data_IF_488992627908
#
_entry.id   IF_488992627908
#
_cell.length_a   1.000
_cell.length_b   1.000
_cell.length_c   1.000
_cell.angle_alpha   90.00
_cell.angle_beta   90.00
_cell.angle_gamma   90.00
#
_symmetry.space_group_name_H-M   'P 1'
#
loop_
_entity.id
_entity.type
_entity.pdbx_description
1 polymer ?
#
# COMPACT_ATOMS: atom_id res chain seq x y z
N UNK A 1 6.87 39.88 -10.64
CA UNK A 1 7.73 38.76 -9.60
C UNK A 1 7.66 37.95 -10.49
N UNK A 2 8.81 37.11 -11.19
CA UNK A 2 8.85 35.86 -11.80
C UNK A 2 8.94 35.14 -9.98
N UNK A 3 7.68 33.78 -10.28
CA UNK A 3 8.18 33.47 -9.34
C UNK A 3 9.18 32.62 -8.84
N UNK A 4 9.63 32.57 -7.65
CA UNK A 4 10.90 32.04 -7.36
C UNK A 4 11.18 30.71 -7.62
N UNK A 5 11.75 30.64 -8.84
CA UNK A 5 12.66 29.37 -9.20
C UNK A 5 12.45 28.22 -8.29
N UNK A 6 11.90 27.48 -7.64
CA UNK A 6 11.83 26.60 -6.94
C UNK A 6 13.37 25.18 -7.42
N UNK A 7 13.92 25.44 -6.66
CA UNK A 7 15.26 24.49 -6.95
C UNK A 7 14.48 23.28 -6.21
N UNK A 8 13.60 22.35 -6.33
CA UNK A 8 13.77 20.91 -5.64
C UNK A 8 14.24 19.79 -5.13
N UNK A 9 16.19 19.71 -5.77
CA UNK A 9 16.71 19.08 -5.59
C UNK A 9 18.36 20.00 -4.61
N UNK A 10 18.05 21.09 -4.75
CA UNK A 10 19.33 22.11 -3.68
C UNK A 10 18.67 21.21 -2.35
N UNK A 11 19.94 21.08 -1.97
CA UNK A 11 20.39 20.33 -0.81
C UNK A 11 19.35 19.42 -0.53
N UNK A 12 18.86 18.27 -1.43
CA UNK A 12 18.16 17.30 -1.05
C UNK A 12 18.82 16.47 -0.66
N UNK A 13 18.46 15.16 0.17
CA UNK A 13 19.42 13.92 0.38
C UNK A 13 18.79 12.98 -0.62
N UNK A 14 18.14 13.05 -1.62
CA UNK A 14 17.52 11.78 -2.52
C UNK A 14 18.52 11.24 -3.25
N UNK A 15 18.86 9.76 -2.65
CA UNK A 15 19.54 9.19 -4.14
C UNK A 15 18.73 8.45 -4.62
N UNK A 16 18.84 8.92 -5.93
CA UNK A 16 18.31 8.17 -7.32
C UNK A 16 18.75 6.77 -7.64
N UNK A 17 20.26 7.08 -7.32
CA UNK A 17 20.79 5.47 -7.64
C UNK A 17 20.04 4.33 -6.70
N UNK A 18 20.21 4.61 -5.34
CA UNK A 18 19.84 3.94 -4.55
C UNK A 18 18.59 3.14 -4.56
N UNK A 19 17.69 4.48 -4.74
CA UNK A 19 16.16 4.01 -4.75
C UNK A 19 15.50 2.93 -6.45
N UNK A 20 16.41 3.34 -7.58
CA UNK A 20 16.29 2.65 -8.37
C UNK A 20 16.57 1.11 -8.17
N UNK A 21 17.99 0.74 -7.52
CA UNK A 21 18.21 -0.41 -6.88
C UNK A 21 17.25 -1.01 -5.72
N UNK A 22 16.84 -0.25 -4.96
CA UNK A 22 15.79 -0.95 -4.26
C UNK A 22 14.90 -1.19 -5.18
N UNK A 23 13.87 -0.73 -5.64
CA UNK A 23 13.21 -1.03 -6.82
C UNK A 23 13.07 -2.05 -7.64
N UNK A 24 14.41 -2.43 -8.31
CA UNK A 24 14.96 -3.69 -8.45
C UNK A 24 15.10 -4.71 -7.98
N UNK A 25 15.50 -4.77 -6.29
CA UNK A 25 15.34 -5.76 -5.40
C UNK A 25 14.16 -5.98 -5.33
N UNK A 26 12.96 -4.79 -4.75
CA UNK A 26 11.32 -5.17 -4.08
C UNK A 26 11.07 -6.19 -5.46
N UNK A 27 11.14 -5.99 -6.36
CA UNK A 27 10.72 -7.02 -7.63
C UNK A 27 10.52 -8.55 -7.49
N UNK A 28 12.20 -8.72 -7.45
CA UNK A 28 12.82 -10.41 -6.80
C UNK A 28 12.13 -10.74 -5.20
N UNK A 29 12.02 -9.88 -4.46
CA UNK A 29 11.43 -10.74 -3.20
C UNK A 29 10.19 -11.49 -3.64
N UNK A 30 9.96 -13.01 -3.37
CA UNK A 30 9.23 -13.55 -3.35
C UNK A 30 7.89 -13.64 -2.00
N UNK A 31 7.08 -14.18 -1.95
CA UNK A 31 6.39 -13.93 -0.56
C UNK A 31 6.85 -15.31 0.17
N UNK A 32 7.65 -15.41 1.71
CA UNK A 32 7.94 -16.14 2.21
C UNK A 32 7.12 -17.30 2.46
N UNK A 33 7.53 -18.57 2.21
CA UNK A 33 6.97 -19.82 2.28
C UNK A 33 6.93 -20.15 3.56
N UNK A 34 5.76 -20.73 4.26
CA UNK A 34 5.24 -21.22 5.29
C UNK A 34 6.40 -22.65 5.47
N UNK A 35 7.33 -22.64 6.94
CA UNK A 35 7.97 -23.61 6.70
C UNK A 35 7.66 -24.73 7.79
N UNK A 36 6.45 -24.61 7.98
CA UNK A 36 5.91 -25.75 9.06
C UNK A 36 4.58 -26.70 8.00
N UNK A 37 4.87 -27.65 8.40
CA UNK A 37 3.99 -28.75 7.87
C UNK A 37 2.05 -27.98 7.51
N UNK A 38 1.66 -28.51 6.74
CA UNK A 38 0.40 -28.35 6.43
C UNK A 38 -0.67 -29.38 6.13
N UNK A 39 -1.65 -29.56 6.48
CA UNK A 39 -2.99 -30.57 6.22
C UNK A 39 -3.12 -30.00 5.37
N UNK A 40 -3.20 -30.90 4.23
CA UNK A 40 -3.57 -30.57 2.70
C UNK A 40 -5.08 -30.91 2.83
N UNK A 41 -5.74 -31.23 3.11
CA UNK A 41 -7.20 -31.58 3.15
C UNK A 41 -7.75 -30.28 3.58
N UNK A 42 -7.30 -29.33 4.76
CA UNK A 42 -7.70 -28.40 5.44
C UNK A 42 -7.51 -27.29 4.23
N UNK A 43 -6.14 -27.14 3.74
CA UNK A 43 -6.13 -26.21 2.48
C UNK A 43 -6.62 -26.30 1.53
N UNK A 44 -7.17 -27.47 0.94
CA UNK A 44 -7.98 -27.65 -0.24
C UNK A 44 -9.65 -27.17 0.47
N UNK A 45 -10.20 -27.34 1.35
CA UNK A 45 -11.09 -27.02 2.39
C UNK A 45 -11.06 -25.15 1.85
N UNK A 46 -10.36 -24.74 2.74
CA UNK A 46 -9.86 -23.24 2.99
C UNK A 46 -9.94 -22.70 1.81
N UNK A 47 -9.47 -23.41 0.54
CA UNK A 47 -9.09 -22.30 -0.65
C UNK A 47 -10.63 -22.32 -0.95
N UNK A 48 -11.56 -23.32 -0.54
CA UNK A 48 -13.27 -23.00 -1.13
C UNK A 48 -13.59 -22.21 -0.24
N UNK A 49 -13.23 -22.50 0.85
CA UNK A 49 -14.00 -20.92 1.54
C UNK A 49 -13.92 -19.80 1.75
N UNK A 50 -12.31 -19.48 0.87
CA UNK A 50 -11.32 -18.28 0.57
C UNK A 50 -12.42 -17.73 -0.75
N UNK A 51 -12.59 -18.22 -1.67
CA UNK A 51 -13.45 -18.28 -2.65
C UNK A 51 -15.15 -17.99 -2.69
N UNK A 52 -15.31 -18.08 -1.41
CA UNK A 52 -17.02 -17.55 -1.63
C UNK A 52 -17.10 -16.16 -1.86
N UNK A 53 -18.42 -16.33 -1.98
CA UNK A 53 -19.09 -14.56 -1.91
C UNK A 53 -18.75 -13.80 -0.81
N UNK A 54 -18.61 -12.88 0.01
CA UNK A 54 -17.99 -12.58 1.05
C UNK A 54 -18.81 -12.44 2.08
N UNK A 55 -20.17 -12.29 1.44
CA UNK A 55 -21.87 -12.39 2.19
C UNK A 55 -21.92 -13.60 2.70
N UNK A 56 -21.34 -14.86 2.05
CA UNK A 56 -21.13 -16.16 2.75
C UNK A 56 -19.55 -16.49 3.51
N UNK A 57 -18.90 -15.17 3.71
CA UNK A 57 -17.61 -15.54 4.51
C UNK A 57 -16.43 -15.94 3.51
N UNK A 58 -16.24 -15.61 2.34
CA UNK A 58 -15.62 -15.12 1.44
C UNK A 58 -14.50 -14.29 1.35
N UNK A 59 -13.41 -14.45 0.93
CA UNK A 59 -12.43 -13.53 1.06
C UNK A 59 -11.39 -12.62 -0.37
N UNK A 60 -11.96 -13.70 -1.23
CA UNK A 60 -11.11 -13.11 -2.57
C UNK A 60 -11.85 -12.54 -3.96
N UNK A 61 -12.66 -12.55 -3.85
CA UNK A 61 -14.24 -12.30 -4.69
C UNK A 61 -14.23 -11.12 -4.41
N UNK A 62 -13.72 -10.05 -5.88
CA UNK A 62 -13.95 -8.28 -5.03
C UNK A 62 -12.72 -7.71 -4.04
N UNK A 63 -11.94 -8.94 -3.37
CA UNK A 63 -11.10 -7.93 -2.27
C UNK A 63 -9.44 -8.58 -2.32
N UNK A 64 -9.31 -9.99 -2.13
CA UNK A 64 -8.38 -10.28 -2.01
C UNK A 64 -7.62 -11.37 -3.16
N UNK A 65 -8.61 -11.45 -4.33
CA UNK A 65 -8.80 -11.66 -5.24
C UNK A 65 -7.15 -11.50 -6.21
N UNK A 66 -6.19 -12.80 -6.66
CA UNK A 66 -4.99 -13.05 -7.49
C UNK A 66 -6.08 -12.47 -8.98
N UNK A 67 -6.07 -11.39 -9.32
CA UNK A 67 -6.75 -10.83 -10.57
C UNK A 67 -5.34 -10.00 -11.55
N UNK A 68 -5.73 -10.11 -12.99
CA UNK A 68 -4.17 -9.06 -13.36
C UNK A 68 -5.30 -7.61 -13.82
N UNK A 69 -4.17 -6.85 -12.79
CA UNK A 69 -4.42 -5.48 -13.28
C UNK A 69 -4.41 -5.22 -14.31
N UNK A 70 -4.61 -3.19 -14.60
CA UNK A 70 -4.58 -2.44 -16.04
C UNK A 70 -2.95 -2.69 -15.97
N UNK A 71 -2.69 -2.96 -17.23
CA UNK A 71 -1.08 -2.58 -17.83
C UNK A 71 -0.44 -0.75 -17.49
N UNK A 72 0.52 -0.85 -16.77
CA UNK A 72 1.50 0.32 -16.81
C UNK A 72 2.77 0.13 -17.60
N UNK A 73 2.80 1.85 -17.75
CA UNK A 73 3.80 1.94 -18.78
C UNK A 73 5.36 1.16 -17.98
N UNK A 74 5.15 0.83 -16.82
CA UNK A 74 6.54 0.14 -16.19
C UNK A 74 6.43 -0.84 -15.62
N UNK A 75 4.96 -1.41 -16.04
CA UNK A 75 4.76 -2.98 -15.25
C UNK A 75 3.80 -3.42 -17.22
N UNK A 76 4.18 -3.81 -18.08
CA UNK A 76 3.58 -4.48 -18.88
C UNK A 76 3.55 -6.10 -18.60
N UNK A 77 4.23 -6.64 -17.65
CA UNK A 77 3.31 -7.79 -17.09
C UNK A 77 1.93 -7.45 -16.54
N UNK A 78 1.70 -6.28 -15.96
CA UNK A 78 0.30 -6.47 -15.26
C UNK A 78 0.97 -6.08 -13.61
N UNK A 79 0.35 -5.29 -13.01
CA UNK A 79 0.03 -5.25 -11.53
C UNK A 79 -1.36 -6.61 -11.11
N UNK A 80 -1.40 -6.65 -9.70
CA UNK A 80 -3.16 -7.29 -9.71
C UNK A 80 -3.92 -5.93 -9.32
N UNK A 81 -4.99 -6.54 -9.58
CA UNK A 81 -6.26 -5.82 -9.55
C UNK A 81 -6.66 -5.59 -7.98
N UNK A 82 -6.12 -4.74 -7.24
CA UNK A 82 -6.06 -4.16 -6.00
C UNK A 82 -7.51 -3.66 -5.99
N UNK A 83 -8.75 -4.29 -5.10
CA UNK A 83 -9.60 -2.91 -5.25
C UNK A 83 -9.33 -1.94 -3.95
N UNK A 84 -9.68 -0.38 -3.77
CA UNK A 84 -9.80 -0.23 -3.01
C UNK A 84 -11.16 0.30 -2.22
N UNK A 85 -11.42 -0.20 -1.44
CA UNK A 85 -12.76 -0.22 -0.39
C UNK A 85 -12.94 0.40 1.21
N UNK A 86 -13.73 0.86 1.59
CA UNK A 86 -14.02 1.32 2.81
C UNK A 86 -14.64 0.06 4.08
N UNK A 87 -13.63 -0.40 4.37
CA UNK A 87 -14.12 -2.10 5.35
C UNK A 87 -14.66 -1.31 6.28
N UNK A 88 -14.29 -0.59 6.92
CA UNK A 88 -15.02 0.13 8.40
C UNK A 88 -13.76 0.29 9.49
N UNK A 89 -12.36 -0.22 8.49
CA UNK A 89 -11.49 0.44 9.60
C UNK A 89 -10.91 1.51 9.63
N UNK A 90 -10.07 1.47 11.07
CA UNK A 90 -9.22 3.21 11.15
C UNK A 90 -9.36 4.04 10.34
N UNK A 91 -9.96 5.22 10.60
CA UNK A 91 -9.80 6.29 9.44
C UNK A 91 -8.76 7.39 9.73
N UNK A 92 -7.77 7.24 11.13
CA UNK A 92 -6.94 8.48 11.14
C UNK A 92 -6.21 8.47 10.03
N UNK A 93 -5.66 7.59 9.33
CA UNK A 93 -4.08 7.71 8.08
C UNK A 93 -5.22 8.25 7.39
N UNK A 94 -6.27 8.33 6.92
CA UNK A 94 -7.13 9.64 5.45
C UNK A 94 -7.06 11.05 6.70
N UNK A 95 -7.13 11.19 7.68
CA UNK A 95 -6.84 12.28 8.71
C UNK A 95 -5.82 12.90 8.47
N UNK A 96 -4.96 11.89 8.78
CA UNK A 96 -3.66 12.20 8.96
C UNK A 96 -2.90 13.25 6.72
N UNK A 97 -3.33 12.50 5.92
CA UNK A 97 -3.34 12.86 4.61
C UNK A 97 -3.87 14.19 4.48
N UNK A 98 -4.95 14.54 5.00
CA UNK A 98 -5.55 15.94 4.57
C UNK A 98 -5.37 17.08 5.51
N UNK A 99 -4.67 16.59 6.72
CA UNK A 99 -3.91 17.68 7.79
C UNK A 99 -3.38 18.81 6.86
N UNK A 100 -3.39 19.92 7.35
CA UNK A 100 -2.92 21.73 6.80
C UNK A 100 -1.47 21.68 7.55
N UNK A 101 -0.62 22.02 6.83
CA UNK A 101 0.92 22.27 7.10
C UNK A 101 1.07 23.50 6.29
N UNK A 102 1.96 24.16 7.14
CA UNK A 102 2.97 25.41 6.70
C UNK A 102 3.44 25.17 5.04
N UNK A 103 3.71 25.55 4.00
CA UNK A 103 4.37 25.37 3.11
C UNK A 103 5.23 25.87 2.57
N UNK A 104 6.21 26.85 3.57
CA UNK A 104 7.32 27.55 3.84
C UNK A 104 8.10 28.08 2.30
N UNK A 105 8.93 27.22 1.56
CA UNK A 105 9.45 27.66 0.63
C UNK A 105 8.55 27.46 -0.48
N UNK A 106 7.72 26.52 -0.49
CA UNK A 106 7.12 26.59 -1.58
C UNK A 106 5.53 26.91 -1.62
N UNK A 107 5.39 28.03 -1.05
CA UNK A 107 4.21 29.05 -1.00
C UNK A 107 4.14 29.49 -2.84
N UNK A 108 3.01 29.54 -3.53
CA UNK A 108 2.76 30.21 -4.43
C UNK A 108 3.57 29.33 -5.47
N UNK A 109 4.01 28.19 -4.96
CA UNK A 109 4.69 27.11 -6.03
C UNK A 109 3.30 26.15 -6.66
N UNK A 110 3.93 25.61 -8.33
CA UNK A 110 3.14 24.57 -9.23
C UNK A 110 3.86 24.13 -9.52
N UNK A 111 3.44 23.74 -10.32
CA UNK A 111 4.00 22.44 -11.83
C UNK A 111 2.70 22.52 -12.67
N UNK A 112 2.50 23.26 -13.77
CA UNK A 112 1.92 24.09 -14.53
C UNK A 112 1.37 22.16 -14.91
N UNK A 113 0.54 22.08 -15.66
CA UNK A 113 0.18 21.11 -16.50
C UNK A 113 0.23 19.34 -16.33
N UNK A 114 0.29 19.77 -15.18
CA UNK A 114 0.47 18.15 -14.12
C UNK A 114 -0.69 18.33 -13.63
N UNK A 115 -2.07 17.89 -13.39
CA UNK A 115 -2.87 17.77 -12.71
C UNK A 115 -3.01 17.25 -11.28
N UNK A 116 -3.12 17.86 -10.66
CA UNK A 116 -3.22 18.02 -8.97
C UNK A 116 -2.36 18.91 -8.28
N UNK A 117 -0.95 19.38 -9.24
CA UNK A 117 -0.06 19.88 -8.52
C UNK A 117 0.18 21.65 -9.52
N UNK A 118 -0.94 21.58 -10.24
CA UNK A 118 -0.98 22.67 -11.18
C UNK A 118 -1.25 23.81 -10.84
N UNK A 119 -2.14 24.01 -9.63
CA UNK A 119 -2.48 24.97 -8.85
C UNK A 119 -1.71 25.78 -7.78
N UNK A 120 -1.10 27.04 -7.94
CA UNK A 120 -0.26 27.34 -6.70
C UNK A 120 -0.90 26.57 -5.36
N UNK A 121 0.21 26.22 -4.49
CA UNK A 121 0.30 26.26 -3.10
C UNK A 121 -0.25 27.32 -2.27
N UNK A 122 -0.92 27.57 -1.40
CA UNK A 122 -1.31 28.34 -0.89
C UNK A 122 -0.34 27.96 0.81
N UNK A 123 -0.43 29.55 1.39
CA UNK A 123 0.27 29.81 2.09
C UNK A 123 0.46 28.62 3.72
N UNK A 124 -0.62 27.94 4.00
CA UNK A 124 -1.52 26.81 4.36
C UNK A 124 -2.10 25.82 3.56
N UNK A 125 -1.74 24.85 3.24
CA UNK A 125 -2.00 23.69 2.06
C UNK A 125 -2.21 22.39 2.89
N UNK A 126 -3.11 21.22 2.51
CA UNK A 126 -2.58 20.18 2.85
C UNK A 126 -1.48 19.51 2.92
N UNK A 127 -0.87 18.70 3.25
CA UNK A 127 0.36 17.97 3.39
C UNK A 127 0.99 17.45 2.44
N UNK A 128 -0.50 16.49 1.96
CA UNK A 128 -0.44 15.32 0.36
C UNK A 128 0.14 16.58 -0.57
N UNK A 129 -1.13 17.56 -0.53
CA UNK A 129 -0.60 18.59 -1.85
C UNK A 129 0.98 18.99 -1.73
N UNK A 130 1.67 19.29 -0.47
CA UNK A 130 2.85 19.81 -0.23
C UNK A 130 3.96 18.64 -1.15
N UNK A 131 3.30 17.73 -0.14
CA UNK A 131 4.17 16.07 -0.74
C UNK A 131 3.99 15.74 -2.10
N UNK A 132 2.55 16.02 -2.74
CA UNK A 132 2.82 16.04 -4.14
C UNK A 132 4.26 16.66 -4.84
N UNK A 133 3.65 18.04 -4.57
CA UNK A 133 4.85 18.75 -5.29
C UNK A 133 5.88 19.13 -5.11
N UNK A 134 6.67 18.51 -4.15
CA UNK A 134 7.94 18.01 -3.89
C UNK A 134 8.34 17.20 -4.62
N UNK A 135 7.57 15.99 -4.44
CA UNK A 135 8.44 14.53 -4.95
C UNK A 135 8.15 15.14 -6.68
N UNK A 136 7.02 15.36 -7.25
CA UNK A 136 6.69 15.47 -9.02
C UNK A 136 7.95 16.62 -8.89
N UNK A 137 8.39 17.17 -8.59
CA UNK A 137 9.21 18.34 -8.82
C UNK A 137 10.88 17.75 -9.15
N UNK A 138 10.93 16.96 -7.84
CA UNK A 138 12.14 16.18 -7.69
C UNK A 138 12.37 15.50 -8.76
N UNK A 139 11.57 14.10 -9.46
CA UNK A 139 11.36 13.73 -10.60
C UNK A 139 12.07 14.39 -11.68
N UNK A 140 10.87 15.60 -11.85
CA UNK A 140 11.24 16.58 -12.89
C UNK A 140 12.88 17.06 -13.51
N UNK A 141 13.11 17.26 -11.86
CA UNK A 141 15.07 17.87 -12.28
C UNK A 141 16.01 17.00 -12.10
N UNK A 142 15.15 15.55 -11.35
CA UNK A 142 16.14 14.76 -11.60
C UNK A 142 17.52 14.51 -12.68
N UNK A 143 17.37 15.01 -14.04
CA UNK A 143 18.24 14.32 -15.37
C UNK A 143 19.01 15.78 -15.07
N UNK A 144 18.93 16.75 -14.83
CA UNK A 144 19.21 18.48 -14.19
C UNK A 144 19.99 17.79 -13.58
N UNK A 145 20.19 17.52 -12.48
CA UNK A 145 21.37 17.24 -11.18
C UNK A 145 22.25 16.01 -11.43
N UNK A 146 21.50 15.22 -11.60
CA UNK A 146 21.91 13.31 -12.03
C UNK A 146 22.48 12.90 -13.47
N UNK A 147 22.33 13.80 -14.42
CA UNK A 147 22.27 13.10 -16.13
C UNK A 147 20.80 12.67 -16.43
N UNK A 148 20.89 12.47 -17.72
CA UNK A 148 19.98 11.78 -18.44
C UNK A 148 19.26 10.45 -18.08
N UNK A 149 20.57 9.64 -18.10
CA UNK A 149 20.43 8.44 -17.81
C UNK A 149 20.34 7.90 -16.70
N UNK A 150 19.73 8.66 -15.04
CA UNK A 150 19.08 8.60 -14.30
C UNK A 150 17.73 7.30 -14.43
N UNK A 151 17.15 7.89 -15.20
CA UNK A 151 15.77 7.12 -15.83
C UNK A 151 15.82 5.75 -17.14
N UNK A 152 17.68 5.43 -17.26
CA UNK A 152 17.58 4.66 -18.44
C UNK A 152 16.77 3.44 -17.92
N UNK A 153 17.14 2.76 -17.10
CA UNK A 153 16.42 1.44 -16.30
C UNK A 153 15.12 1.38 -16.71
N UNK A 154 14.83 2.71 -16.49
CA UNK A 154 13.01 2.84 -16.36
C UNK A 154 12.63 2.68 -17.75
N UNK A 155 13.53 3.22 -18.58
CA UNK A 155 13.03 3.42 -20.07
C UNK A 155 13.02 1.57 -20.86
N UNK A 156 14.39 1.54 -20.31
CA UNK A 156 14.79 0.21 -20.79
C UNK A 156 13.35 -1.03 -20.43
N UNK A 157 13.27 -1.10 -19.39
CA UNK A 157 12.10 -1.86 -18.74
C UNK A 157 10.96 -1.74 -19.08
N UNK A 158 10.69 0.06 -19.08
CA UNK A 158 8.84 0.50 -19.31
C UNK A 158 8.65 0.60 -20.49
N UNK A 159 10.09 1.32 -21.14
CA UNK A 159 9.66 1.29 -23.08
C UNK A 159 10.32 0.87 -23.78
N UNK A 160 10.36 -0.73 -24.09
CA UNK A 160 11.70 -1.40 -24.53
C UNK A 160 11.57 -0.91 -26.33
N UNK A 161 10.86 -0.95 -26.73
CA UNK A 161 9.88 -0.24 -28.11
C UNK A 161 10.58 1.22 -28.75
N UNK A 162 10.92 2.10 -27.48
CA UNK A 162 11.71 3.11 -27.41
C UNK A 162 13.17 2.85 -27.93
N UNK A 163 13.47 2.03 -27.09
CA UNK A 163 15.37 1.98 -27.55
C UNK A 163 15.39 1.08 -28.97
N UNK A 164 14.41 0.85 -29.90
CA UNK A 164 14.21 0.25 -31.10
C UNK A 164 13.57 1.56 -31.96
N UNK A 165 12.81 2.17 -31.46
CA UNK A 165 12.73 3.62 -32.41
C UNK A 165 12.93 5.16 -32.73
N UNK A 166 13.10 5.75 -33.72
CA UNK A 166 13.66 6.91 -34.22
C UNK A 166 13.95 7.78 -33.43
N UNK A 167 14.53 8.48 -33.03
CA UNK A 167 14.73 9.93 -31.51
C UNK A 167 13.40 10.55 -31.77
N UNK A 168 12.23 10.98 -32.46
CA UNK A 168 11.44 11.38 -33.25
C UNK A 168 10.15 10.82 -32.55
N UNK A 169 9.95 9.48 -32.80
CA UNK A 169 9.24 8.22 -32.14
C UNK A 169 9.48 7.88 -30.71
N UNK A 170 10.57 7.88 -30.59
CA UNK A 170 10.98 7.78 -29.22
C UNK A 170 10.39 8.96 -28.02
N UNK A 171 10.57 10.23 -28.50
CA UNK A 171 9.91 11.11 -27.91
C UNK A 171 8.64 11.40 -27.73
N UNK A 172 8.03 10.92 -28.62
CA UNK A 172 6.15 11.00 -28.89
C UNK A 172 5.89 9.91 -27.31
N UNK A 173 6.74 8.72 -27.63
CA UNK A 173 6.07 7.20 -27.17
C UNK A 173 6.98 8.08 -25.50
N UNK A 174 7.94 8.28 -25.07
CA UNK A 174 8.36 8.89 -23.97
C UNK A 174 7.42 10.26 -23.37
N UNK A 175 7.16 10.92 -24.33
CA UNK A 175 5.81 12.02 -23.65
C UNK A 175 4.26 11.50 -22.87
N UNK A 176 4.22 10.67 -24.60
CA UNK A 176 2.55 10.03 -24.05
C UNK A 176 2.32 9.27 -22.55
N UNK A 177 3.20 8.63 -22.30
CA UNK A 177 3.98 7.33 -21.54
C UNK A 177 3.88 8.49 -20.13
N UNK A 178 4.78 9.00 -20.52
CA UNK A 178 5.32 9.96 -19.43
C UNK A 178 3.87 10.82 -18.64
N UNK A 179 3.18 11.24 -19.59
CA UNK A 179 2.24 12.22 -19.28
C UNK A 179 1.33 11.04 -18.86
N UNK A 180 0.78 9.84 -19.13
CA UNK A 180 -0.13 8.56 -18.49
C UNK A 180 0.25 8.46 -17.14
N UNK A 181 1.55 8.36 -16.83
CA UNK A 181 1.90 7.71 -15.72
C UNK A 181 2.08 9.11 -14.69
N UNK A 182 1.85 10.25 -14.61
CA UNK A 182 2.20 11.38 -14.15
C UNK A 182 0.29 11.64 -14.06
N UNK A 183 -0.60 11.53 -14.91
CA UNK A 183 -1.93 11.66 -13.98
C UNK A 183 -2.35 10.72 -13.80
N UNK A 184 -1.86 9.52 -12.67
CA UNK A 184 -2.03 8.52 -11.65
C UNK A 184 -0.82 8.82 -10.55
N UNK A 185 0.05 9.88 -10.72
CA UNK A 185 1.21 9.68 -9.78
C UNK A 185 0.53 10.52 -8.49
N UNK A 186 -0.42 11.53 -8.44
CA UNK A 186 -0.88 12.34 -7.33
C UNK A 186 -2.24 12.32 -7.49
N UNK A 187 -2.92 12.08 -6.94
CA UNK A 187 -4.40 12.03 -7.04
C UNK A 187 -4.87 12.47 -5.62
N UNK A 188 -5.56 14.21 -5.59
CA UNK A 188 -6.39 14.37 -4.18
C UNK A 188 -7.00 13.92 -3.74
N UNK A 189 -7.19 12.98 -2.27
CA UNK A 189 -8.34 12.73 -1.91
C UNK A 189 -9.50 13.34 -2.15
N UNK A 190 -10.20 12.55 -2.29
CA UNK A 190 -11.59 13.33 -2.47
C UNK A 190 -12.13 13.78 -1.26
N UNK A 191 -13.13 14.37 -1.10
CA UNK A 191 -13.76 15.19 -0.08
C UNK A 191 -14.11 14.04 1.06
N UNK A 192 -14.26 13.34 1.85
CA UNK A 192 -14.66 11.61 2.72
C UNK A 192 -16.20 12.04 3.02
N UNK A 193 -17.05 10.92 2.57
CA UNK A 193 -16.91 10.15 4.21
C UNK A 193 -16.33 8.88 3.70
N UNK A 194 -15.46 8.10 2.59
CA UNK A 194 -15.22 6.74 3.18
C UNK A 194 -13.80 6.77 2.74
N UNK A 195 -13.25 5.84 3.87
CA UNK A 195 -11.83 6.09 4.43
C UNK A 195 -11.46 4.71 3.60
N UNK A 196 -10.47 4.38 2.76
CA UNK A 196 -11.13 3.58 1.43
C UNK A 196 -9.42 2.58 1.71
N UNK A 197 -9.00 1.54 2.11
CA UNK A 197 -8.07 0.96 2.20
C UNK A 197 -7.55 0.19 1.11
N UNK A 198 -6.19 -0.40 0.62
CA UNK A 198 -6.51 -1.82 -0.86
C UNK A 198 -6.74 -2.69 0.26
N UNK A 199 -7.24 -3.29 -0.42
CA UNK A 199 -7.66 -5.25 -0.25
C UNK A 199 -6.01 -5.63 -1.05
N UNK A 200 -5.39 -5.83 -0.89
CA UNK A 200 -3.88 -6.42 -1.04
C UNK A 200 -3.65 -8.12 -1.59
N UNK A 201 -3.67 -8.55 -2.30
CA UNK A 201 -3.28 -10.14 -2.24
C UNK A 201 -2.85 -10.49 -1.20
N UNK A 202 -3.11 -12.09 -0.86
CA UNK A 202 -3.01 -12.21 0.63
C UNK A 202 -1.47 -13.17 0.49
N UNK A 203 -0.81 -13.20 -0.46
CA UNK A 203 0.41 -13.80 -0.70
C UNK A 203 1.44 -13.98 -0.11
N UNK A 204 1.80 -14.55 0.93
CA UNK A 204 2.93 -14.53 2.07
C UNK A 204 2.45 -14.09 3.46
N UNK A 205 0.99 -13.95 3.55
CA UNK A 205 0.04 -13.31 4.70
C UNK A 205 0.52 -13.87 6.38
N UNK A 206 0.39 -15.02 5.92
CA UNK A 206 1.05 -15.62 7.41
C UNK A 206 2.12 -14.81 8.28
N UNK A 207 2.98 -14.23 7.19
CA UNK A 207 4.42 -13.44 8.03
C UNK A 207 4.25 -11.81 8.25
N UNK A 208 3.04 -11.79 7.81
CA UNK A 208 2.48 -10.54 7.99
C UNK A 208 1.88 -9.39 9.18
N UNK A 209 1.79 -10.44 10.60
CA UNK A 209 1.29 -10.53 11.88
C UNK A 209 2.11 -8.67 12.22
N UNK A 210 1.35 -8.15 13.06
CA UNK A 210 0.04 -8.01 13.32
C UNK A 210 -0.62 -7.48 12.03
N UNK A 211 -2.11 -7.54 12.14
CA UNK A 211 -2.95 -7.55 11.14
C UNK A 211 -3.66 -6.09 11.14
N UNK A 212 -4.24 -5.46 9.87
CA UNK A 212 -4.98 -4.42 9.70
C UNK A 212 -3.89 -3.24 9.32
N UNK A 213 -3.89 -2.35 8.62
CA UNK A 213 -3.28 -1.16 7.82
C UNK A 213 -2.47 -0.83 9.11
N UNK A 214 -3.21 -0.55 10.35
CA UNK A 214 -2.57 0.07 12.09
C UNK A 214 -2.22 -0.90 12.56
N UNK A 215 -1.80 -2.36 12.53
CA UNK A 215 -1.20 -3.18 12.93
C UNK A 215 -2.32 -3.92 14.38
N UNK A 216 -3.27 -3.43 14.30
CA UNK A 216 -4.04 -3.25 15.82
C UNK A 216 -4.98 -4.63 15.80
N UNK A 217 -4.58 -5.89 15.14
CA UNK A 217 -4.87 -7.12 15.70
C UNK A 217 -3.95 -8.06 15.33
N UNK A 218 -3.64 -8.79 16.76
CA UNK A 218 -2.07 -9.79 16.74
C UNK A 218 -2.47 -11.38 15.68
N UNK A 219 -3.55 -11.56 15.29
CA UNK A 219 -3.32 -12.85 14.93
C UNK A 219 -4.52 -12.97 13.07
N UNK A 220 -4.49 -13.37 12.77
CA UNK A 220 -5.19 -14.14 11.75
C UNK A 220 -6.60 -14.62 12.33
N UNK A 221 -6.83 -15.85 13.62
CA UNK A 221 -7.22 -16.19 13.95
C UNK A 221 -8.38 -15.05 14.53
N UNK A 222 -7.63 -14.25 15.45
CA UNK A 222 -8.15 -12.77 16.03
C UNK A 222 -9.15 -12.19 14.79
N UNK A 223 -8.69 -11.96 13.68
CA UNK A 223 -8.76 -11.29 12.68
C UNK A 223 -10.76 -11.41 12.05
N UNK A 224 -10.58 -13.13 12.27
CA UNK A 224 -12.06 -13.73 11.67
C UNK A 224 -12.74 -13.74 13.42
N UNK A 225 -12.47 -13.06 14.08
CA UNK A 225 -13.97 -12.63 15.57
C UNK A 225 -14.14 -11.59 14.76
N UNK A 226 -15.68 -11.35 15.43
CA UNK A 226 -16.04 -10.26 15.95
C UNK A 226 -15.34 -8.73 16.03
N UNK A 227 -15.45 -7.63 15.73
CA UNK A 227 -14.06 -6.37 15.72
C UNK A 227 -14.45 -6.40 17.81
N UNK A 228 -15.76 -6.55 18.16
CA UNK A 228 -15.63 -6.30 19.38
C UNK A 228 -15.15 -7.47 20.45
N UNK A 229 -14.47 -8.82 20.01
CA UNK A 229 -14.36 -9.85 20.87
C UNK A 229 -13.16 -10.45 20.24
N UNK A 230 -12.33 -9.31 19.14
CA UNK A 230 -10.83 -9.31 19.34
C UNK A 230 -10.19 -8.83 20.55
N UNK A 231 -8.95 -9.00 20.85
CA UNK A 231 -7.72 -8.77 22.00
C UNK A 231 -8.15 -6.96 21.99
N UNK A 232 -7.86 -6.43 23.16
CA UNK A 232 -8.04 -4.94 23.65
C UNK A 232 -6.44 -4.62 23.69
N UNK A 233 -5.61 -5.74 24.22
CA UNK A 233 -4.54 -5.55 24.43
C UNK A 233 -3.55 -7.15 23.37
N UNK A 234 -2.34 -7.01 23.12
CA UNK A 234 -1.49 -7.55 23.43
C UNK A 234 0.08 -7.84 23.37
N UNK A 235 0.84 -8.52 23.55
CA UNK A 235 2.37 -8.15 23.61
C UNK A 235 2.89 -8.37 22.26
N UNK A 236 4.08 -7.26 22.09
CA UNK A 236 4.69 -7.34 20.72
C UNK A 236 6.37 -7.89 21.01
N UNK A 237 6.71 -8.90 20.11
CA UNK A 237 7.84 -9.39 19.96
C UNK A 237 7.79 -10.23 18.75
N UNK A 238 8.96 -11.14 18.72
CA UNK A 238 9.48 -12.06 17.73
C UNK A 238 8.86 -13.41 17.99
N UNK A 239 8.06 -13.85 18.54
CA UNK A 239 7.93 -15.33 19.20
C UNK A 239 6.01 -15.21 18.29
N UNK A 240 6.50 -16.27 17.71
CA UNK A 240 5.13 -16.49 16.43
C UNK A 240 3.97 -17.75 17.35
N UNK A 241 3.46 -17.59 17.20
CA UNK A 241 1.65 -18.53 17.02
C UNK A 241 1.00 -19.18 15.67
N UNK A 242 1.66 -20.54 15.68
CA UNK A 242 1.29 -21.23 14.24
C UNK A 242 0.20 -21.56 14.07
N UNK A 243 -0.29 -21.83 15.29
CA UNK A 243 -2.17 -21.83 15.08
C UNK A 243 -2.85 -21.31 14.62
N UNK A 244 -2.60 -19.81 15.30
CA UNK A 244 -3.92 -18.04 15.28
C UNK A 244 -3.05 -17.55 14.30
N UNK A 245 -1.37 -17.92 13.68
CA UNK A 245 -1.25 -17.58 12.65
C UNK A 245 -1.19 -15.81 12.92
N UNK A 246 -0.29 -15.64 13.72
CA UNK A 246 0.43 -14.18 13.99
C UNK A 246 1.72 -13.76 15.59
N UNK A 247 1.39 -12.94 15.89
CA UNK A 247 1.72 -12.63 17.15
C UNK A 247 1.69 -13.63 18.15
N UNK A 248 2.85 -14.48 18.66
CA UNK A 248 2.09 -15.16 20.67
C UNK A 248 1.93 -14.27 21.56
N UNK A 249 0.81 -15.18 21.77
CA UNK A 249 0.75 -14.15 23.38
C UNK A 249 2.06 -13.85 24.54
N UNK A 250 2.72 -14.70 24.45
CA UNK A 250 4.28 -15.12 25.31
C UNK A 250 5.31 -14.36 24.17
N UNK A 251 5.40 -13.60 24.88
CA UNK A 251 6.96 -12.56 23.53
C UNK A 251 8.44 -13.35 24.76
N UNK A 252 8.48 -13.63 25.77
CA UNK A 252 9.70 -14.06 26.34
C UNK A 252 10.03 -12.31 27.22
N UNK A 253 11.32 -12.61 26.22
CA UNK A 253 12.01 -11.53 27.04
C UNK A 253 11.55 -9.23 27.17
N UNK A 254 10.28 -9.57 25.87
CA UNK A 254 9.65 -8.57 25.16
C UNK A 254 8.75 -8.52 26.04
N UNK A 255 8.65 -6.78 26.98
CA UNK A 255 7.66 -6.23 27.89
C UNK A 255 6.67 -5.14 26.79
N UNK A 256 6.61 -5.00 25.43
CA UNK A 256 6.03 -3.62 24.74
C UNK A 256 4.72 -4.22 24.86
N UNK A 257 3.50 -3.80 25.56
CA UNK A 257 2.26 -4.17 24.87
C UNK A 257 1.50 -3.17 24.20
N UNK A 258 1.00 -3.64 22.87
CA UNK A 258 -0.13 -2.31 22.03
C UNK A 258 -1.44 -2.69 22.98
N UNK A 259 -1.87 -1.50 22.74
CA UNK A 259 -3.16 -1.44 23.21
C UNK A 259 -4.26 -0.87 22.02
N UNK A 260 -4.92 -1.53 21.88
CA UNK A 260 -6.27 -1.27 20.65
C UNK A 260 -6.85 -0.67 21.45
N UNK A 261 -7.52 0.21 20.63
CA UNK A 261 -9.46 1.21 21.33
C UNK A 261 -10.32 0.22 20.47
N UNK A 262 -11.26 0.09 20.77
CA UNK A 262 -12.27 -0.10 20.12
C UNK A 262 -13.05 0.47 19.38
N UNK A 263 -14.49 0.32 18.55
CA UNK A 263 -15.04 0.72 17.41
C UNK A 263 -15.88 1.98 17.77
N UNK A 264 -15.80 2.68 19.13
CA UNK A 264 -15.96 3.60 19.38
C UNK A 264 -14.95 4.82 18.93
N UNK A 265 -13.50 4.44 18.81
CA UNK A 265 -13.04 5.27 18.59
C UNK A 265 -12.08 4.74 17.55
N UNK A 266 -12.73 4.89 16.19
CA UNK A 266 -12.50 4.44 14.80
C UNK A 266 -11.55 5.14 14.46
N UNK A 267 -11.26 6.39 14.74
CA UNK A 267 -10.35 7.15 14.41
C UNK A 267 -9.25 7.59 15.30
N UNK A 268 -8.84 6.87 15.72
CA UNK A 268 -7.72 7.22 17.16
C UNK A 268 -6.55 6.61 16.86
N UNK A 269 -6.58 5.62 15.47
CA UNK A 269 -4.90 5.17 14.80
C UNK A 269 -4.96 3.89 15.60
N UNK A 270 -5.15 3.24 16.28
CA UNK A 270 -5.09 1.88 16.86
C UNK A 270 -6.49 1.23 17.18
N UNK A 271 -7.90 1.73 16.37
CA UNK A 271 -8.63 0.77 16.67
C UNK A 271 -8.72 -0.63 15.78
N UNK A 272 -9.40 -1.23 16.81
CA UNK A 272 -9.29 -2.47 16.08
C UNK A 272 -10.58 -2.70 15.41
N UNK A 273 -11.69 -2.09 14.56
CA UNK A 273 -12.86 -1.86 13.62
C UNK A 273 -12.32 -2.20 12.41
N UNK A 274 -13.80 -2.95 12.08
CA UNK A 274 -13.87 -3.10 10.76
C UNK A 274 -13.16 -4.26 10.05
N UNK A 275 -13.63 -4.65 8.62
CA UNK A 275 -13.02 -6.05 8.45
C UNK A 275 -13.63 -7.36 8.70
N UNK A 276 -14.97 -7.24 8.46
CA UNK A 276 -15.63 -8.14 9.56
C UNK A 276 -16.15 -9.19 8.52
N UNK A 277 -15.71 -9.52 7.54
CA UNK A 277 -15.59 -10.68 6.63
C UNK A 277 -15.18 -12.06 7.58
N UNK A 278 -15.66 -12.90 6.91
CA UNK A 278 -14.97 -14.69 7.61
C UNK A 278 -15.59 -14.36 9.11
N UNK A 279 -16.35 -13.67 9.81
CA UNK A 279 -16.74 -13.61 11.36
C UNK A 279 -17.91 -14.45 11.65
N UNK A 280 -18.62 -14.60 10.51
CA UNK A 280 -19.59 -15.89 11.00
C UNK A 280 -19.23 -17.00 10.38
N UNK A 281 -18.42 -16.96 10.20
CA UNK A 281 -17.62 -18.93 10.01
C UNK A 281 -17.68 -19.23 11.12
N UNK A 282 -18.32 -20.88 10.89
CA UNK A 282 -18.33 -21.85 11.54
C UNK A 282 -16.48 -21.89 11.88
N UNK A 283 -15.93 -22.73 13.19
CA UNK A 283 -14.98 -22.76 14.01
C UNK A 283 -14.42 -24.03 12.96
N UNK A 284 -15.06 -25.06 12.38
CA UNK A 284 -14.16 -25.82 11.40
C UNK A 284 -13.67 -25.01 9.72
N UNK A 285 -14.95 -23.94 9.51
CA UNK A 285 -14.59 -23.48 8.42
C UNK A 285 -13.27 -22.07 8.65
N UNK A 286 -13.50 -21.64 10.02
CA UNK A 286 -11.89 -20.51 10.29
C UNK A 286 -10.89 -21.38 10.23
N UNK A 287 -10.74 -22.85 11.06
CA UNK A 287 -9.53 -23.66 10.62
C UNK A 287 -9.59 -24.09 9.45
N UNK A 288 -10.02 -24.52 9.03
CA UNK A 288 -9.59 -24.75 7.47
C UNK A 288 -9.00 -23.20 6.66
N UNK A 289 -9.72 -22.08 6.92
CA UNK A 289 -9.57 -20.82 6.13
C UNK A 289 -8.13 -20.72 6.54
N UNK A 290 -7.79 -20.58 7.75
CA UNK A 290 -6.55 -20.39 8.58
C UNK A 290 -5.50 -21.13 7.75
N UNK A 291 -5.77 -22.33 7.73
CA UNK A 291 -4.86 -23.67 7.04
C UNK A 291 -4.38 -23.21 5.33
N UNK A 292 -5.83 -22.64 4.93
CA UNK A 292 -4.98 -22.02 3.42
C UNK A 292 -4.11 -20.76 3.53
N UNK A 293 -4.49 -19.93 4.45
CA UNK A 293 -3.90 -18.80 4.27
C UNK A 293 -2.05 -18.96 4.71
N UNK A 294 -2.01 -20.09 5.60
CA UNK A 294 -0.94 -20.73 5.60
C UNK A 294 -0.13 -20.90 4.52
N UNK A 295 -0.77 -21.66 3.83
CA UNK A 295 -0.37 -22.13 2.07
C UNK A 295 0.24 -20.70 1.61
N UNK A 296 -0.51 -19.43 1.47
CA UNK A 296 -0.51 -18.92 0.68
C UNK A 296 1.04 -17.76 0.78
#
# INVERSE_FOLDING_TARGET
>A
ILPNVIDYLNDSSLNYPGLMRLETLIKQIAPPKWPWSLDQALVAKGAEIFNRDPKNGGCAKGCHEIAKGAPRVCNLKGTWKTPIEDVGTDSREYQVLVREGETGVLNGARIAFIPGVDKPLKPKDKIISILGLSVIGSIIEAPLHFGLDVFQPILDECLPAAAQASPESAKLLVRNKLSAALQNLYSKPAAAPSFKYESRVMEGIWAAAPYLHNGSVPTLADLLKKPADRPASFKVGPAYDIENVGLSKEQGAFNSTYNADDCSKRDSGNSRCGHDFGTSLTDPDKKALLEYLKSL
#
